data_IF_735536710498
#
_entry.id   IF_735536710498
#
_cell.length_a   1.000
_cell.length_b   1.000
_cell.length_c   1.000
_cell.angle_alpha   90.00
_cell.angle_beta   90.00
_cell.angle_gamma   90.00
#
_symmetry.space_group_name_H-M   'P 1'
#
loop_
_entity.id
_entity.type
_entity.pdbx_description
1 polymer ?
#
# COMPACT_ATOMS: atom_id res chain seq x y z
N UNK A 1 -17.50 -13.27 -16.21
CA UNK A 1 -17.39 -12.00 -15.85
C UNK A 1 -17.41 -11.03 -15.07
N UNK A 2 -16.81 -10.42 -14.36
CA UNK A 2 -17.01 -9.51 -13.71
C UNK A 2 -18.01 -8.79 -14.54
N UNK A 3 -19.05 -7.88 -13.53
CA UNK A 3 -19.87 -6.69 -14.04
C UNK A 3 -19.25 -5.89 -14.60
N UNK A 4 -19.46 -5.16 -15.84
CA UNK A 4 -18.64 -4.30 -16.21
C UNK A 4 -19.80 -2.66 -15.57
N UNK A 5 -18.77 -1.93 -15.29
CA UNK A 5 -19.13 -0.53 -15.01
C UNK A 5 -18.82 0.73 -15.66
N UNK A 6 -19.11 1.54 -15.84
CA UNK A 6 -18.41 3.60 -15.97
C UNK A 6 -17.98 3.86 -15.28
N UNK A 7 -17.24 5.11 -15.51
CA UNK A 7 -16.69 5.97 -14.74
C UNK A 7 -18.05 7.28 -13.48
N UNK A 8 -19.16 6.97 -14.61
CA UNK A 8 -20.42 7.45 -14.36
C UNK A 8 -21.08 7.02 -12.51
N UNK A 9 -20.59 5.51 -13.46
CA UNK A 9 -21.16 4.37 -11.77
C UNK A 9 -20.60 4.57 -10.21
N UNK A 10 -19.20 5.42 -10.49
CA UNK A 10 -18.40 5.54 -9.43
C UNK A 10 -18.99 6.17 -8.21
N UNK A 11 -18.41 5.98 -7.18
CA UNK A 11 -19.07 6.67 -5.58
C UNK A 11 -17.94 7.56 -5.27
N UNK A 12 -18.10 8.16 -4.40
CA UNK A 12 -16.91 9.03 -3.41
C UNK A 12 -16.48 7.68 -2.61
N UNK A 13 -15.35 7.73 -2.18
CA UNK A 13 -14.37 6.27 -1.80
C UNK A 13 -14.56 5.47 -2.13
N UNK A 14 -14.84 5.32 -3.43
CA UNK A 14 -14.35 3.75 -4.20
C UNK A 14 -13.08 3.81 -4.11
N UNK A 15 -12.54 2.54 -3.82
CA UNK A 15 -10.94 1.78 -4.09
C UNK A 15 -10.94 1.44 -5.62
N UNK A 16 -9.69 1.98 -6.06
CA UNK A 16 -9.67 1.45 -7.59
C UNK A 16 -8.43 0.53 -7.57
N UNK A 17 -8.25 -0.72 -7.89
CA UNK A 17 -7.43 -1.67 -7.61
C UNK A 17 -7.23 -2.30 -9.24
N UNK A 18 -5.72 -1.35 -9.59
CA UNK A 18 -5.27 -1.93 -10.82
C UNK A 18 -4.39 -2.95 -11.03
N UNK A 19 -4.48 -3.72 -12.53
CA UNK A 19 -3.95 -4.65 -13.10
C UNK A 19 -2.84 -4.41 -14.12
N UNK A 20 -1.89 -3.83 -13.70
CA UNK A 20 -0.95 -3.03 -14.45
C UNK A 20 0.24 -4.15 -15.24
N UNK A 21 0.90 -3.70 -16.61
CA UNK A 21 1.35 -4.92 -17.78
C UNK A 21 2.82 -4.61 -17.67
N UNK A 22 3.51 -3.48 -16.41
CA UNK A 22 4.65 -3.38 -16.40
C UNK A 22 5.87 -4.87 -16.09
N UNK A 23 6.24 -4.60 -16.25
CA UNK A 23 7.86 -5.95 -15.53
C UNK A 23 7.73 -5.58 -14.30
N UNK A 24 7.68 -4.62 -13.55
CA UNK A 24 7.58 -4.35 -12.29
C UNK A 24 5.86 -4.61 -11.57
N UNK A 25 4.90 -4.08 -12.16
CA UNK A 25 3.20 -4.89 -12.15
C UNK A 25 3.63 -6.38 -11.77
N UNK A 26 4.07 -7.02 -12.83
CA UNK A 26 4.38 -8.78 -12.51
C UNK A 26 4.94 -8.78 -11.38
N UNK A 27 5.76 -8.33 -11.03
CA UNK A 27 6.50 -8.73 -10.06
C UNK A 27 5.86 -8.38 -8.63
N UNK A 28 5.05 -7.38 -8.65
CA UNK A 28 4.29 -7.16 -7.54
C UNK A 28 3.17 -7.98 -7.21
N UNK A 29 2.49 -7.86 -8.28
CA UNK A 29 1.38 -9.44 -8.93
C UNK A 29 1.86 -10.94 -8.03
N UNK A 30 2.92 -11.03 -8.59
CA UNK A 30 3.75 -12.71 -8.55
C UNK A 30 4.15 -12.59 -6.86
N UNK A 31 5.10 -11.70 -6.43
CA UNK A 31 5.13 -12.07 -5.19
C UNK A 31 4.04 -11.18 -3.65
N UNK A 32 3.16 -10.30 -4.27
CA UNK A 32 2.05 -10.32 -3.57
C UNK A 32 0.57 -12.08 -3.74
N UNK A 33 1.13 -12.27 -4.59
CA UNK A 33 -0.16 -13.67 -5.09
C UNK A 33 -1.44 -12.60 -4.86
N UNK A 34 -1.32 -11.89 -5.84
CA UNK A 34 -2.39 -10.81 -6.33
C UNK A 34 -2.45 -10.61 -7.90
N UNK A 35 -3.89 -10.31 -8.38
CA UNK A 35 -3.50 -10.12 -9.56
C UNK A 35 -3.39 -8.15 -9.71
N UNK A 36 -3.26 -7.40 -8.65
CA UNK A 36 -3.55 -6.54 -8.72
C UNK A 36 -1.84 -5.49 -8.11
N UNK A 37 -1.20 -4.75 -8.71
CA UNK A 37 0.20 -4.20 -8.75
C UNK A 37 -0.37 -2.62 -8.45
N UNK A 38 -1.16 -1.68 -8.65
CA UNK A 38 -1.70 -0.72 -7.64
C UNK A 38 -2.69 -0.64 -7.21
N UNK A 39 -2.92 0.30 -6.41
CA UNK A 39 -4.48 0.81 -6.26
C UNK A 39 -4.77 2.20 -5.73
N UNK A 40 -5.50 2.64 -5.53
CA UNK A 40 -5.87 4.62 -5.68
C UNK A 40 -7.49 4.57 -4.93
N UNK A 41 -8.10 5.81 -4.66
CA UNK A 41 -8.93 5.87 -3.95
C UNK A 41 -9.50 7.43 -4.71
N UNK A 42 -10.97 6.81 -5.23
CA UNK A 42 -11.53 8.14 -5.86
C UNK A 42 -12.80 9.30 -5.24
N UNK A 43 -12.50 10.47 -5.30
CA UNK A 43 -13.12 11.52 -4.39
C UNK A 43 -14.78 11.97 -4.74
N UNK A 44 -15.08 11.28 -6.01
CA UNK A 44 -16.20 11.91 -6.40
C UNK A 44 -16.21 12.85 -7.38
N UNK A 45 -15.05 13.07 -7.68
CA UNK A 45 -14.49 13.51 -9.30
C UNK A 45 -12.73 13.04 -9.71
N UNK A 46 -12.17 12.75 -9.20
CA UNK A 46 -10.86 12.82 -9.22
C UNK A 46 -10.29 11.36 -8.53
N UNK A 47 -9.12 10.77 -9.00
CA UNK A 47 -8.63 9.76 -8.57
C UNK A 47 -7.14 9.98 -7.37
N UNK A 48 -7.11 10.35 -6.57
CA UNK A 48 -5.92 10.23 -5.62
C UNK A 48 -4.68 8.85 -5.28
N UNK A 49 -3.88 9.17 -6.01
CA UNK A 49 -2.02 7.66 -5.80
C UNK A 49 -1.70 8.65 -5.30
N UNK A 50 -0.59 7.61 -4.91
CA UNK A 50 0.59 8.13 -4.45
C UNK A 50 1.24 7.23 -6.23
N UNK A 51 2.01 8.35 -6.44
CA UNK A 51 3.18 8.16 -7.40
C UNK A 51 4.49 8.93 -7.03
N UNK A 52 5.50 8.26 -8.36
CA UNK A 52 6.79 8.47 -7.97
C UNK A 52 6.92 10.01 -7.62
N UNK A 53 6.23 11.10 -8.10
CA UNK A 53 6.32 12.71 -7.75
C UNK A 53 5.78 13.00 -6.21
N UNK A 54 5.00 12.45 -5.90
CA UNK A 54 4.04 12.14 -5.08
C UNK A 54 2.84 11.65 -4.82
N UNK A 55 2.17 12.23 -3.93
CA UNK A 55 0.44 12.48 -3.83
C UNK A 55 -0.44 13.15 -4.86
N UNK A 56 -0.78 12.97 -5.54
CA UNK A 56 -1.35 13.57 -6.51
C UNK A 56 -2.42 13.33 -6.88
N UNK A 57 -3.76 13.99 -7.52
CA UNK A 57 -5.05 13.81 -8.18
C UNK A 57 -4.78 13.85 -9.77
N UNK A 58 -5.40 12.74 -10.08
CA UNK A 58 -5.24 12.32 -11.53
C UNK A 58 -7.02 12.54 -11.92
N UNK A 59 -7.13 12.56 -13.46
CA UNK A 59 -8.37 12.27 -13.96
C UNK A 59 -8.65 10.30 -13.58
N UNK A 60 -9.87 9.92 -14.02
CA UNK A 60 -10.23 8.64 -13.84
C UNK A 60 -9.23 8.15 -15.25
N UNK A 61 -9.33 8.98 -16.56
CA UNK A 61 -9.32 8.38 -18.08
C UNK A 61 -7.53 8.62 -17.79
N UNK A 62 -6.72 8.74 -17.07
CA UNK A 62 -5.85 9.25 -17.29
C UNK A 62 -4.85 8.45 -16.18
N UNK A 63 -5.40 7.98 -15.10
CA UNK A 63 -5.10 6.79 -14.39
C UNK A 63 -4.95 5.60 -14.70
N UNK A 64 -5.99 4.82 -15.31
CA UNK A 64 -6.57 3.98 -16.19
C UNK A 64 -5.84 3.80 -17.20
N UNK A 65 -5.33 4.91 -18.03
CA UNK A 65 -4.84 4.79 -19.52
C UNK A 65 -3.53 3.78 -19.62
N UNK A 66 -3.09 3.45 -18.43
CA UNK A 66 -1.52 2.62 -18.57
C UNK A 66 -1.95 1.34 -18.07
N UNK A 67 -3.08 1.00 -17.84
CA UNK A 67 -3.62 -0.47 -17.33
C UNK A 67 -4.30 -1.62 -18.14
N UNK A 68 -4.30 -2.64 -17.81
CA UNK A 68 -5.20 -4.01 -18.40
C UNK A 68 -6.08 -3.54 -17.95
N UNK A 69 -6.86 -3.53 -16.57
CA UNK A 69 -8.17 -3.22 -16.24
C UNK A 69 -7.63 -2.72 -14.71
N UNK A 70 -8.98 -2.44 -14.33
CA UNK A 70 -9.64 -1.55 -13.28
C UNK A 70 -10.58 -1.92 -12.30
N UNK A 71 -10.03 -3.31 -11.49
CA UNK A 71 -11.22 -3.34 -10.07
C UNK A 71 -11.62 -2.60 -9.51
N UNK A 72 -13.15 -2.18 -9.37
CA UNK A 72 -13.47 -1.29 -8.07
C UNK A 72 -14.22 -1.83 -6.87
N UNK A 73 -13.85 -1.68 -5.57
CA UNK A 73 -14.44 -1.64 -4.46
C UNK A 73 -14.79 -0.74 -3.88
N UNK A 74 -15.91 -0.95 -2.74
CA UNK A 74 -16.49 -0.31 -1.84
C UNK A 74 -16.43 -0.52 -0.49
N UNK A 75 -16.25 0.83 0.31
CA UNK A 75 -16.48 0.19 1.84
C UNK A 75 -17.96 -0.33 2.01
N UNK A 76 -17.68 -1.33 3.00
CA UNK A 76 -18.90 -1.95 3.41
C UNK A 76 -19.34 -1.73 4.96
N UNK A 77 -19.63 -1.42 5.98
CA UNK A 77 -19.32 -1.32 7.48
C UNK A 77 -20.84 -1.58 8.29
N UNK A 78 -21.04 -2.88 8.61
CA UNK A 78 -21.95 -3.26 9.12
C UNK A 78 -23.18 -2.87 8.39
N UNK A 79 -23.15 -3.58 7.23
CA UNK A 79 -24.28 -3.60 6.62
C UNK A 79 -24.63 -2.62 5.39
N UNK A 80 -24.03 -1.43 5.79
CA UNK A 80 -24.12 -0.54 5.44
C UNK A 80 -22.83 0.19 4.48
N UNK A 81 -23.02 0.51 2.96
CA UNK A 81 -22.01 1.10 1.98
C UNK A 81 -21.89 2.31 2.41
N UNK A 82 -20.58 3.10 2.39
CA UNK A 82 -20.02 4.38 2.34
C UNK A 82 -20.47 5.29 1.17
N UNK A 83 -20.97 5.99 2.30
CA UNK A 83 -21.72 6.98 0.82
C UNK A 83 -23.69 6.94 1.45
N UNK A 84 -23.83 6.07 2.36
CA UNK A 84 -25.34 6.31 2.81
C UNK A 84 -25.39 7.00 3.90
N UNK A 85 -26.23 7.24 4.58
CA UNK A 85 -26.95 8.03 5.92
C UNK A 85 -26.33 7.52 6.87
N UNK A 86 -26.02 6.32 7.40
CA UNK A 86 -25.15 5.61 8.23
C UNK A 86 -23.48 5.46 8.24
N UNK A 87 -23.38 6.15 7.06
CA UNK A 87 -21.46 5.85 6.76
C UNK A 87 -21.35 6.55 5.46
N UNK A 88 -21.84 7.81 6.27
CA UNK A 88 -21.31 9.10 5.19
C UNK A 88 -20.02 8.71 5.11
N UNK A 89 -19.76 9.35 3.73
CA UNK A 89 -18.45 9.59 2.39
C UNK A 89 -17.62 11.07 3.16
N UNK A 90 -18.37 11.81 3.97
CA UNK A 90 -17.41 13.05 4.47
C UNK A 90 -16.08 12.66 5.15
N UNK A 91 -16.22 12.07 6.32
CA UNK A 91 -14.97 11.75 7.31
C UNK A 91 -13.71 11.43 5.92
N UNK A 92 -13.87 10.33 5.10
CA UNK A 92 -12.56 9.77 4.55
C UNK A 92 -12.30 10.81 3.19
N UNK A 93 -13.49 11.62 2.51
CA UNK A 93 -13.11 12.30 1.62
C UNK A 93 -11.99 13.69 2.32
N UNK A 94 -12.31 14.45 3.46
CA UNK A 94 -11.31 15.12 4.77
C UNK A 94 -9.71 14.95 4.53
N UNK A 95 -9.96 13.32 4.90
CA UNK A 95 -8.60 12.57 4.98
C UNK A 95 -7.86 12.95 3.30
N UNK A 96 -8.82 12.34 2.20
CA UNK A 96 -7.89 12.55 0.91
C UNK A 96 -8.04 13.90 0.44
N UNK A 97 -8.58 14.85 1.07
CA UNK A 97 -7.94 16.22 0.94
C UNK A 97 -7.12 16.52 1.31
N UNK A 98 -7.00 16.29 2.88
CA UNK A 98 -5.73 16.08 3.75
C UNK A 98 -4.31 15.97 2.68
N UNK A 99 -4.77 14.62 2.66
CA UNK A 99 -3.46 13.72 1.99
C UNK A 99 -2.70 14.66 0.06
N UNK A 100 -3.91 14.96 -0.38
CA UNK A 100 -4.11 15.78 -1.79
C UNK A 100 -3.26 17.32 -1.30
N UNK A 101 -3.65 18.07 -0.27
CA UNK A 101 -2.64 18.93 0.01
C UNK A 101 -0.97 19.00 0.41
N UNK A 102 -1.04 18.04 1.32
CA UNK A 102 -0.06 17.75 1.68
C UNK A 102 1.31 16.65 0.53
N UNK A 103 0.77 16.55 -0.78
CA UNK A 103 1.28 15.47 -1.67
C UNK A 103 2.54 15.44 -1.81
N UNK A 104 3.29 16.89 -2.02
CA UNK A 104 4.80 16.70 -2.28
C UNK A 104 5.78 16.33 -0.61
N UNK A 105 4.56 16.05 -0.23
CA UNK A 105 5.70 15.64 1.50
C UNK A 105 6.08 14.08 1.23
N UNK A 106 5.21 13.88 0.01
CA UNK A 106 5.00 12.25 -0.02
C UNK A 106 5.61 11.32 -1.18
N UNK A 107 6.23 10.74 -1.35
CA UNK A 107 6.65 9.72 -2.63
C UNK A 107 6.49 8.42 -2.78
N UNK A 108 5.59 7.88 -3.31
CA UNK A 108 5.56 6.38 -3.92
C UNK A 108 6.00 5.94 -5.26
N UNK A 109 6.93 4.67 -4.55
CA UNK A 109 7.76 4.36 -5.90
C UNK A 109 7.11 2.45 -5.80
N UNK A 110 6.86 1.72 -6.67
CA UNK A 110 6.47 0.25 -7.17
C UNK A 110 7.67 -0.49 -6.90
N UNK A 111 9.17 0.62 -6.29
CA UNK A 111 10.19 -0.38 -5.61
C UNK A 111 10.53 0.03 -4.22
N UNK A 112 9.24 0.29 -3.41
CA UNK A 112 9.48 0.21 -2.24
C UNK A 112 8.43 -1.01 -1.96
N UNK A 113 7.23 -0.79 -2.69
CA UNK A 113 6.38 -2.38 -2.48
C UNK A 113 7.03 -3.23 -3.04
N UNK A 114 8.20 -3.55 -4.05
CA UNK A 114 8.56 -4.35 -4.53
C UNK A 114 9.37 -5.19 -3.42
N UNK A 115 10.09 -4.18 -2.60
CA UNK A 115 11.24 -4.53 -2.08
C UNK A 115 10.61 -5.22 -0.82
N UNK A 116 9.62 -4.47 -0.08
CA UNK A 116 8.97 -5.04 0.71
C UNK A 116 8.07 -6.70 0.70
N UNK A 117 7.75 -6.90 -0.37
CA UNK A 117 7.25 -7.93 -1.07
C UNK A 117 9.02 -9.06 -1.08
N UNK A 118 9.70 -8.66 -1.36
CA UNK A 118 11.08 -9.21 -1.49
C UNK A 118 11.97 -10.17 0.19
N UNK A 119 11.56 -8.97 1.04
CA UNK A 119 11.43 -9.24 2.66
C UNK A 119 10.67 -10.60 2.85
N UNK A 120 9.48 -10.36 2.56
CA UNK A 120 8.54 -11.05 2.84
C UNK A 120 8.68 -12.30 2.51
N UNK A 121 9.04 -12.57 0.57
CA UNK A 121 9.14 -14.00 0.03
C UNK A 121 10.36 -14.52 0.36
N UNK A 122 10.67 -16.07 -0.23
CA UNK A 122 11.73 -16.52 -0.43
C UNK A 122 12.14 -15.97 -2.07
N UNK A 123 13.10 -15.25 -2.10
CA UNK A 123 13.77 -15.14 -3.66
C UNK A 123 15.10 -15.01 -3.58
N UNK A 124 15.77 -15.38 -4.84
CA UNK A 124 17.12 -15.62 -4.67
C UNK A 124 17.98 -14.28 -4.04
N UNK A 125 19.17 -14.45 -3.57
CA UNK A 125 19.90 -13.82 -3.09
C UNK A 125 20.07 -12.42 -4.34
N UNK A 126 20.49 -12.81 -5.16
CA UNK A 126 20.89 -11.77 -6.30
C UNK A 126 19.73 -10.47 -6.37
N UNK A 127 18.63 -11.40 -6.97
CA UNK A 127 17.33 -10.45 -6.51
C UNK A 127 16.86 -9.61 -5.29
N UNK A 128 16.75 -10.23 -4.26
CA UNK A 128 16.88 -9.41 -3.27
C UNK A 128 17.45 -8.45 -3.05
N UNK A 129 18.59 -8.34 -3.20
CA UNK A 129 19.95 -7.34 -3.05
C UNK A 129 20.11 -6.31 -3.56
N UNK A 130 19.39 -6.89 -5.39
CA UNK A 130 19.05 -5.90 -6.09
C UNK A 130 17.79 -4.70 -6.10
N UNK A 131 16.52 -5.14 -5.76
CA UNK A 131 15.19 -4.80 -5.18
C UNK A 131 15.61 -3.71 -4.02
N UNK A 132 16.65 -4.67 -2.90
CA UNK A 132 17.04 -3.34 -1.70
C UNK A 132 18.01 -2.39 -2.05
N UNK A 133 18.86 -2.78 -2.68
CA UNK A 133 19.64 -1.56 -3.16
C UNK A 133 18.85 -0.78 -4.11
N UNK A 134 18.15 -0.83 -4.65
CA UNK A 134 17.22 0.09 -5.43
C UNK A 134 15.94 0.95 -4.71
N UNK A 135 15.57 0.25 -3.80
CA UNK A 135 14.80 0.88 -2.74
C UNK A 135 15.61 1.97 -1.53
N UNK A 136 16.78 1.13 -1.63
CA UNK A 136 18.20 2.03 -0.55
C UNK A 136 18.05 3.20 -0.85
N UNK A 137 18.55 3.28 -2.39
CA UNK A 137 18.89 4.58 -2.79
C UNK A 137 17.95 5.62 -2.98
N UNK A 138 16.64 5.48 -3.33
CA UNK A 138 15.61 5.94 -3.40
C UNK A 138 15.25 6.43 -2.11
N UNK A 139 15.62 5.56 -1.10
CA UNK A 139 14.77 5.83 0.91
C UNK A 139 16.05 7.29 0.84
N UNK A 140 17.51 6.83 0.09
CA UNK A 140 17.91 8.30 0.64
C UNK A 140 17.81 9.17 -0.16
N UNK A 141 17.40 9.03 -1.38
CA UNK A 141 16.98 10.86 -2.35
C UNK A 141 15.71 11.22 -1.07
N UNK A 142 15.08 10.71 -0.92
CA UNK A 142 13.51 10.58 -0.20
C UNK A 142 14.23 11.81 0.62
N UNK A 143 14.93 10.81 1.81
CA UNK A 143 15.73 11.86 3.19
C UNK A 143 16.05 12.84 2.72
N UNK A 144 16.53 13.04 2.05
CA UNK A 144 18.00 14.29 0.89
C UNK A 144 16.96 15.54 0.74
N UNK A 145 15.27 15.32 0.38
CA UNK A 145 14.30 15.70 0.09
C UNK A 145 13.48 16.39 0.76
N UNK A 146 13.76 15.32 2.42
CA UNK A 146 12.43 15.74 3.55
C UNK A 146 11.47 15.08 3.07
N UNK A 147 11.03 14.48 2.07
CA UNK A 147 9.70 13.96 1.78
C UNK A 147 10.11 12.33 2.41
N UNK A 148 8.63 12.23 2.97
CA UNK A 148 8.22 10.89 3.41
C UNK A 148 7.74 9.41 2.70
N UNK A 149 8.42 8.33 2.43
CA UNK A 149 7.98 7.33 1.36
C UNK A 149 6.42 7.04 2.05
N UNK A 150 5.61 7.06 0.67
CA UNK A 150 4.67 6.22 0.70
C UNK A 150 4.06 5.23 -0.31
N UNK A 151 3.27 3.93 0.39
CA UNK A 151 2.59 2.89 -0.33
C UNK A 151 1.56 3.48 -0.74
N UNK A 152 1.04 3.16 -2.02
CA UNK A 152 -0.27 3.40 -2.83
C UNK A 152 -1.18 2.91 -1.68
N UNK A 153 -1.78 1.43 -1.83
CA UNK A 153 -2.15 0.53 -0.59
C UNK A 153 -2.31 1.46 0.82
N UNK A 154 -0.68 1.83 1.42
CA UNK A 154 -0.72 3.28 2.64
C UNK A 154 -1.93 3.54 2.64
N UNK A 155 -1.25 4.58 1.60
CA UNK A 155 -2.36 6.11 1.10
C UNK A 155 -3.87 5.72 1.22
N UNK A 156 -4.16 4.79 0.73
CA UNK A 156 -5.92 4.31 0.67
C UNK A 156 -6.18 4.01 2.01
N UNK A 157 -5.46 2.96 2.45
CA UNK A 157 -5.52 2.33 4.22
C UNK A 157 -5.78 3.70 4.72
N UNK A 158 -4.85 4.40 4.57
CA UNK A 158 -4.50 5.78 5.70
C UNK A 158 -5.94 6.36 5.65
N UNK A 159 -6.27 6.48 4.50
CA UNK A 159 -7.29 7.41 4.22
C UNK A 159 -8.46 7.21 5.11
N UNK A 160 -9.43 5.92 4.70
CA UNK A 160 -9.77 5.06 5.58
C UNK A 160 -9.54 5.24 7.53
N UNK A 161 -8.50 4.54 7.67
CA UNK A 161 -8.00 3.84 9.23
C UNK A 161 -8.23 5.54 9.99
N UNK A 162 -7.39 6.56 9.11
CA UNK A 162 -7.59 8.19 10.25
C UNK A 162 -8.89 8.70 9.60
N UNK A 163 -10.06 8.43 9.18
CA UNK A 163 -11.37 8.80 8.80
C UNK A 163 -12.68 8.82 10.14
N UNK A 164 -11.80 7.36 10.93
CA UNK A 164 -12.41 6.78 11.84
C UNK A 164 -12.52 5.24 12.22
N UNK A 165 -12.89 4.79 13.34
CA UNK A 165 -13.00 3.76 13.60
C UNK A 165 -13.61 2.68 12.82
N UNK A 166 -15.34 3.41 12.26
CA UNK A 166 -16.61 2.73 11.74
C UNK A 166 -15.98 2.75 9.87
N UNK A 167 -14.67 3.44 9.90
CA UNK A 167 -14.70 3.35 8.48
C UNK A 167 -13.25 2.66 8.34
N UNK A 168 -12.69 2.01 9.41
CA UNK A 168 -11.21 1.15 9.41
C UNK A 168 -11.94 0.00 8.70
N UNK A 169 -11.32 -0.30 7.62
CA UNK A 169 -11.34 -1.91 6.97
C UNK A 169 -10.31 -2.90 7.40
N UNK A 170 -10.94 -3.58 7.81
CA UNK A 170 -10.71 -5.12 8.30
C UNK A 170 -9.79 -5.83 7.65
N UNK A 171 -8.49 -5.68 7.40
CA UNK A 171 -7.56 -6.49 7.55
C UNK A 171 -6.95 -7.68 7.69
N UNK A 172 -6.58 -8.64 6.99
CA UNK A 172 -5.71 -9.51 7.72
C UNK A 172 -4.27 -9.55 7.81
N UNK A 173 -3.56 -8.54 8.39
CA UNK A 173 -2.80 -7.58 8.49
C UNK A 173 -1.69 -9.30 7.43
N UNK A 174 -0.16 -8.45 7.29
CA UNK A 174 0.79 -9.34 6.29
C UNK A 174 1.12 -10.65 7.12
N UNK A 175 1.62 -11.21 7.01
CA UNK A 175 2.25 -12.49 7.85
C UNK A 175 3.92 -12.08 7.92
N UNK A 176 4.12 -10.48 8.35
CA UNK A 176 5.29 -10.19 8.33
C UNK A 176 5.26 -10.63 9.62
N UNK A 177 4.50 -10.58 10.50
CA UNK A 177 4.54 -11.55 11.90
C UNK A 177 5.23 -13.25 11.59
N UNK A 178 4.91 -14.14 11.21
CA UNK A 178 5.65 -15.29 10.85
C UNK A 178 6.80 -15.18 10.28
N UNK A 179 7.36 -14.40 9.95
CA UNK A 179 8.70 -13.67 9.22
C UNK A 179 9.28 -13.03 10.52
N UNK A 180 9.03 -12.21 11.04
CA UNK A 180 9.66 -11.96 12.13
C UNK A 180 10.00 -12.26 13.41
N UNK A 181 8.67 -12.99 13.67
CA UNK A 181 8.92 -14.31 14.49
C UNK A 181 9.94 -15.16 14.44
N UNK A 182 10.48 -15.74 12.99
CA UNK A 182 11.39 -16.31 12.80
C UNK A 182 13.16 -15.88 12.68
N UNK A 183 12.70 -14.26 12.49
CA UNK A 183 14.08 -14.02 12.57
C UNK A 183 14.17 -13.56 14.31
N UNK A 184 12.94 -13.12 14.66
CA UNK A 184 13.77 -13.42 16.74
C UNK A 184 13.51 -15.06 17.34
N UNK A 185 15.03 -15.69 17.04
CA UNK A 185 14.95 -16.19 18.09
C UNK A 185 15.94 -15.07 19.18
N UNK A 186 15.32 -15.41 20.41
CA UNK A 186 16.08 -14.78 21.27
C UNK A 186 18.02 -15.52 21.69
N UNK A 187 18.45 -14.64 21.62
CA UNK A 187 19.70 -15.13 21.44
C UNK A 187 20.61 -15.42 20.10
N UNK A 188 20.23 -15.03 19.21
CA UNK A 188 20.94 -14.89 17.93
C UNK A 188 22.03 -13.67 17.91
N UNK A 189 23.30 -13.37 17.51
CA UNK A 189 24.16 -12.44 17.63
C UNK A 189 24.02 -12.07 16.07
N UNK A 190 23.79 -10.66 15.88
CA UNK A 190 24.26 -10.48 14.70
C UNK A 190 25.20 -11.02 13.13
N UNK A 191 26.71 -11.42 14.21
CA UNK A 191 27.41 -12.29 13.68
C UNK A 191 26.84 -13.75 12.69
N UNK A 192 25.41 -14.47 13.34
CA UNK A 192 25.20 -15.79 12.59
C UNK A 192 23.84 -15.16 12.03
N UNK A 193 23.90 -14.18 11.84
CA UNK A 193 22.42 -14.02 10.57
C UNK A 193 23.25 -14.30 8.90
N UNK A 194 22.16 -15.27 7.97
CA UNK A 194 22.48 -15.44 6.94
C UNK A 194 22.47 -13.86 5.86
N UNK A 195 23.40 -13.99 4.88
CA UNK A 195 24.01 -12.71 3.98
C UNK A 195 22.08 -11.67 3.67
N UNK A 196 21.11 -12.73 3.68
CA UNK A 196 19.77 -12.09 3.12
C UNK A 196 19.47 -11.56 4.52
N UNK A 197 19.38 -11.90 5.56
CA UNK A 197 18.51 -11.44 6.40
C UNK A 197 19.65 -10.19 7.38
N UNK A 198 20.94 -10.10 6.53
CA UNK A 198 21.11 -8.94 7.16
C UNK A 198 20.81 -7.43 6.21
N UNK A 199 20.68 -8.13 4.67
CA UNK A 199 20.19 -7.32 3.82
C UNK A 199 19.13 -6.61 4.09
N UNK A 200 17.81 -7.67 4.33
CA UNK A 200 16.73 -7.23 4.72
C UNK A 200 17.08 -6.43 6.42
N UNK A 201 17.55 -6.79 7.05
CA UNK A 201 17.53 -5.98 8.68
C UNK A 201 18.25 -4.42 8.01
N UNK A 202 19.04 -4.11 7.25
CA UNK A 202 19.75 -2.95 6.95
C UNK A 202 18.54 -2.08 5.90
N UNK A 203 18.02 -2.66 5.19
CA UNK A 203 16.61 -2.27 4.65
C UNK A 203 15.75 -1.40 5.53
N UNK A 204 14.91 -2.50 6.15
CA UNK A 204 14.09 -1.87 7.06
C UNK A 204 14.33 -0.55 8.09
N UNK A 205 15.89 -0.62 8.87
CA UNK A 205 16.45 0.09 9.50
C UNK A 205 16.34 1.58 8.38
N UNK A 206 17.12 1.97 7.30
CA UNK A 206 16.94 2.73 6.73
C UNK A 206 15.51 3.21 6.07
N UNK A 207 14.35 2.25 6.28
CA UNK A 207 12.84 2.61 6.24
C UNK A 207 12.20 2.96 7.81
N UNK A 208 12.56 2.81 8.38
CA UNK A 208 12.41 3.39 9.63
C UNK A 208 12.75 4.78 10.06
N UNK A 209 14.46 4.79 9.91
CA UNK A 209 14.48 6.74 9.56
C UNK A 209 13.63 7.52 8.57
N UNK A 210 13.41 6.77 7.43
CA UNK A 210 12.95 7.65 6.30
C UNK A 210 11.04 8.17 6.52
N UNK A 211 10.75 7.04 7.44
CA UNK A 211 9.34 7.03 7.81
C UNK A 211 9.20 8.00 9.47
N UNK A 212 10.44 8.22 9.79
CA UNK A 212 10.64 8.83 11.31
C UNK A 212 9.95 7.93 12.44
N UNK A 213 9.46 6.87 11.78
CA UNK A 213 9.35 5.72 12.73
C UNK A 213 10.43 5.57 14.04
N UNK A 214 10.03 5.48 15.31
CA UNK A 214 10.83 5.32 16.16
C UNK A 214 11.66 3.74 16.31
N UNK A 215 12.21 3.25 17.69
CA UNK A 215 13.62 2.39 17.37
C UNK A 215 12.80 1.21 16.98
N UNK A 216 13.97 0.23 16.01
CA UNK A 216 13.64 -0.73 15.42
C UNK A 216 12.71 -2.01 16.37
N UNK A 217 12.24 -1.67 17.62
CA UNK A 217 11.37 -2.71 18.42
C UNK A 217 9.45 -2.22 18.38
N UNK A 218 9.51 -0.49 17.82
CA UNK A 218 8.48 -0.13 17.56
C UNK A 218 7.73 -0.57 15.96
N UNK A 219 8.78 -0.66 14.68
CA UNK A 219 8.71 -1.65 14.13
C UNK A 219 8.02 -2.76 14.03
N UNK A 220 8.49 -3.31 14.70
CA UNK A 220 8.22 -4.69 15.30
C UNK A 220 7.02 -4.70 15.90
N UNK A 221 6.86 -3.79 16.91
CA UNK A 221 5.43 -3.57 17.19
C UNK A 221 4.28 -3.30 16.60
N UNK A 222 4.62 -2.23 15.56
CA UNK A 222 3.78 -1.89 14.59
C UNK A 222 3.22 -3.15 13.45
N UNK A 223 4.45 -4.19 13.29
CA UNK A 223 4.16 -5.04 12.90
C UNK A 223 3.01 -6.18 13.12
N UNK A 224 2.94 -5.90 14.54
CA UNK A 224 1.95 -7.07 15.02
C UNK A 224 0.68 -6.65 14.91
N UNK A 225 0.17 -5.51 14.28
CA UNK A 225 -1.31 -5.04 14.22
C UNK A 225 -1.46 -4.47 12.72
N UNK A 226 -2.53 -4.67 11.85
CA UNK A 226 -2.62 -4.24 10.82
C UNK A 226 -1.67 -2.66 10.68
N UNK A 227 -0.27 -2.19 10.32
CA UNK A 227 0.39 -1.56 10.34
C UNK A 227 -0.04 -1.11 8.87
N UNK A 228 -0.38 0.02 8.71
CA UNK A 228 -1.02 1.05 7.57
C UNK A 228 0.27 0.80 6.70
N UNK A 229 1.59 0.63 6.94
CA UNK A 229 3.23 0.78 6.61
C UNK A 229 3.27 -0.12 5.58
N UNK A 230 2.42 -1.50 5.47
CA UNK A 230 2.78 -2.62 5.21
C UNK A 230 1.26 -3.42 4.13
N UNK A 231 0.17 -2.67 4.43
CA UNK A 231 -0.84 -3.00 3.57
C UNK A 231 -0.36 -3.08 2.01
N UNK A 232 -0.90 -4.29 1.31
CA UNK A 232 -0.64 -4.13 -0.03
C UNK A 232 -2.38 -4.56 -0.81
N UNK A 233 -2.10 -4.05 -2.53
CA UNK A 233 -3.35 -4.45 -3.06
C UNK A 233 -4.12 -5.59 -2.39
N UNK A 234 -3.81 -6.53 -2.04
CA UNK A 234 -4.44 -8.07 -1.75
C UNK A 234 -5.23 -8.06 -0.77
N UNK A 235 -4.05 -7.22 0.41
CA UNK A 235 -5.29 -6.95 1.48
C UNK A 235 -6.47 -6.20 1.60
N UNK A 236 -6.42 -5.38 0.88
CA UNK A 236 -7.31 -4.80 0.18
C UNK A 236 -8.54 -5.57 -0.34
N UNK A 237 -8.07 -6.41 -1.03
CA UNK A 237 -9.42 -7.36 -2.08
C UNK A 237 -9.61 -8.05 -1.08
N UNK A 238 -8.99 -8.76 0.02
CA UNK A 238 -9.17 -9.55 1.02
C UNK A 238 -10.20 -9.29 1.99
N UNK A 239 -10.39 -8.03 2.12
CA UNK A 239 -10.81 -7.22 3.29
C UNK A 239 -12.57 -7.61 3.17
N UNK A 240 -12.96 -8.67 4.45
CA UNK A 240 -14.44 -8.45 4.26
C UNK A 240 -15.30 -7.28 4.08
N UNK A 241 -14.77 -6.09 4.67
CA UNK A 241 -15.11 -4.88 4.83
C UNK A 241 -15.47 -4.22 3.53
N UNK A 242 -14.73 -4.46 2.40
CA UNK A 242 -14.30 -4.16 0.44
C UNK A 242 -15.27 -4.92 0.28
N UNK A 243 -16.55 -4.55 -0.55
CA UNK A 243 -17.26 -5.28 -1.72
C UNK A 243 -16.88 -4.82 -2.92
N UNK A 244 -16.76 -5.90 -3.99
CA UNK A 244 -16.37 -5.61 -5.45
C UNK A 244 -17.15 -5.12 -5.97
N UNK A 245 -17.54 -4.29 -6.48
CA UNK A 245 -19.00 -3.58 -7.18
C UNK A 245 -18.53 -3.61 -8.92
N UNK A 246 -17.34 -3.93 -9.54
CA UNK A 246 -17.16 -4.26 -10.75
C UNK A 246 -16.40 -3.44 -11.51
N UNK A 247 -16.00 -3.90 -12.99
CA UNK A 247 -14.74 -3.42 -13.59
C UNK A 247 -15.04 -2.62 -14.64
N UNK A 248 -13.88 -1.55 -14.51
CA UNK A 248 -14.36 -0.36 -15.26
C UNK A 248 -14.13 -0.77 -16.75
N UNK A 249 -15.03 -0.45 -17.68
CA UNK A 249 -15.06 -0.42 -19.05
C UNK A 249 -16.40 0.22 -20.02
#
# INVERSE_FOLDING_TARGET
>A
MPATIHVSDLCPCDVLLYHGDSAISHLIQWFSGSEYSHTSIYDGAMVLEAVADGVKKHTVDESVSSTVYVDVWRLKKEGHLIGSPDLPATPVLDIIATYAAEGARYAYEELLMLAFLCTTRRVPLPFLRWALDKAAALLEELIDENREPMICSELVFRCFSEAGEDYYPRIRGVDLRARLETMHMPGRSIRSMSPADREVANFLKKYADAKKLGSRDELLMAAREADPNFVTPRDLKKSPDLSFIGRLG
#
